data_IF_793944906140
#
_entry.id   IF_793944906140
#
_cell.length_a   1.000
_cell.length_b   1.000
_cell.length_c   1.000
_cell.angle_alpha   90.00
_cell.angle_beta   90.00
_cell.angle_gamma   90.00
#
_symmetry.space_group_name_H-M   'P 1'
#
loop_
_entity.id
_entity.type
_entity.pdbx_description
1 polymer ?
#
# COMPACT_ATOMS: atom_id res chain seq x y z
N UNK A 1 7.18 12.45 -13.55
CA UNK A 1 8.52 12.59 -12.79
C UNK A 1 8.25 10.87 -11.79
N UNK A 2 9.48 10.77 -11.61
CA UNK A 2 9.56 9.54 -10.20
C UNK A 2 10.27 10.28 -9.12
N UNK A 3 9.93 9.54 -7.79
CA UNK A 3 10.66 9.91 -6.57
C UNK A 3 10.75 8.41 -6.07
N UNK A 4 11.11 8.36 -4.76
CA UNK A 4 11.49 7.18 -3.90
C UNK A 4 11.35 7.79 -2.51
N UNK A 5 10.08 7.04 -1.48
CA UNK A 5 10.04 7.31 0.00
C UNK A 5 10.36 5.88 0.35
N UNK A 6 11.12 6.25 1.69
CA UNK A 6 12.35 5.34 1.90
C UNK A 6 11.57 5.10 3.82
N UNK A 7 10.93 4.17 4.41
CA UNK A 7 10.27 3.74 5.57
C UNK A 7 10.89 2.62 6.09
N UNK A 8 11.32 3.48 7.30
CA UNK A 8 11.56 2.15 8.62
C UNK A 8 10.67 1.41 8.29
N UNK A 9 10.58 -0.20 8.78
CA UNK A 9 9.94 -1.14 8.63
C UNK A 9 9.24 -1.50 10.23
N UNK A 10 10.54 -0.78 11.08
CA UNK A 10 9.88 -0.81 12.66
C UNK A 10 8.83 0.27 12.58
N UNK A 11 9.06 1.19 12.49
CA UNK A 11 7.82 2.19 12.50
C UNK A 11 6.50 1.89 11.69
N UNK A 12 6.68 0.89 10.74
CA UNK A 12 5.05 -0.07 10.32
C UNK A 12 4.60 -0.30 11.82
N UNK A 13 5.46 -1.60 12.34
CA UNK A 13 5.71 -2.51 13.37
C UNK A 13 4.91 -1.35 14.42
N UNK A 14 5.29 -0.27 14.72
CA UNK A 14 4.72 0.70 15.94
C UNK A 14 3.33 1.75 15.58
N UNK A 15 2.88 2.29 14.39
CA UNK A 15 2.16 3.06 14.00
C UNK A 15 2.17 2.48 12.88
N UNK A 16 1.37 1.74 12.28
CA UNK A 16 1.00 1.19 10.55
C UNK A 16 0.29 2.42 9.96
N UNK A 17 -0.65 2.99 10.55
CA UNK A 17 -1.70 4.49 10.45
C UNK A 17 -1.09 5.33 10.16
N UNK A 18 -0.09 6.03 11.25
CA UNK A 18 0.73 7.26 10.90
C UNK A 18 1.87 6.99 9.98
N UNK A 19 2.53 6.01 9.89
CA UNK A 19 3.00 5.62 8.31
C UNK A 19 2.48 5.79 7.23
N UNK A 20 0.89 5.04 7.53
CA UNK A 20 0.43 5.30 6.30
C UNK A 20 -0.37 6.47 5.83
N UNK A 21 -0.34 7.72 6.60
CA UNK A 21 -0.52 8.97 6.61
C UNK A 21 0.78 9.96 6.13
N UNK A 22 1.67 9.35 6.31
CA UNK A 22 2.53 9.80 6.27
C UNK A 22 3.14 9.75 4.91
N UNK A 23 3.05 8.56 3.93
CA UNK A 23 3.03 7.52 2.33
C UNK A 23 1.99 8.81 2.23
N UNK A 24 0.47 8.68 2.25
CA UNK A 24 -0.33 9.70 1.63
C UNK A 24 0.27 11.09 1.55
N UNK A 25 0.38 11.63 2.48
CA UNK A 25 0.99 13.13 2.50
C UNK A 25 2.13 13.51 1.55
N UNK A 26 2.85 12.30 1.33
CA UNK A 26 3.99 12.45 0.45
C UNK A 26 3.50 12.42 -1.10
N UNK A 27 2.42 11.41 -1.44
CA UNK A 27 2.11 11.35 -2.29
C UNK A 27 0.74 12.65 -3.18
N UNK A 28 0.94 13.21 -2.17
CA UNK A 28 -0.16 14.48 -2.17
C UNK A 28 0.52 15.99 -2.27
N UNK A 29 1.62 15.92 -1.83
CA UNK A 29 2.01 17.00 -1.39
C UNK A 29 2.77 18.00 -2.65
N UNK A 30 2.89 17.15 -3.98
CA UNK A 30 3.48 17.27 -5.29
C UNK A 30 2.32 17.74 -6.04
N UNK A 31 2.44 18.55 -6.97
CA UNK A 31 1.67 19.59 -7.86
C UNK A 31 0.33 18.38 -8.84
N UNK A 32 1.24 17.66 -8.85
CA UNK A 32 0.45 16.33 -10.05
C UNK A 32 0.30 15.19 -8.98
N UNK A 33 -0.46 13.87 -8.61
CA UNK A 33 -0.88 13.20 -7.22
C UNK A 33 0.42 12.10 -8.28
N UNK A 34 1.19 11.50 -6.77
CA UNK A 34 2.22 10.62 -6.90
C UNK A 34 1.46 9.37 -6.75
N UNK A 35 1.95 8.07 -7.50
CA UNK A 35 0.97 6.67 -6.89
C UNK A 35 1.85 5.85 -6.95
N UNK A 36 1.73 5.07 -5.99
CA UNK A 36 3.23 4.14 -5.70
C UNK A 36 2.90 3.00 -6.89
N UNK A 37 3.79 2.34 -7.47
CA UNK A 37 3.66 1.63 -9.02
C UNK A 37 5.09 0.19 -8.75
N UNK A 38 5.89 0.22 -7.34
CA UNK A 38 6.63 -0.30 -7.02
C UNK A 38 6.76 -0.31 -5.78
N UNK A 39 8.14 -1.30 -5.03
CA UNK A 39 8.45 -1.69 -3.59
C UNK A 39 9.00 -3.03 -3.64
N UNK A 40 10.24 -2.72 -2.83
CA UNK A 40 11.77 -3.15 -3.11
C UNK A 40 12.22 -2.99 -1.38
N UNK A 41 12.34 -4.02 -0.86
CA UNK A 41 12.67 -3.94 0.88
C UNK A 41 14.21 -4.47 0.80
N UNK A 42 15.09 -3.47 1.58
CA UNK A 42 16.30 -3.74 2.00
C UNK A 42 16.52 -4.05 3.46
N UNK A 43 16.62 -5.07 3.95
CA UNK A 43 16.84 -5.05 5.33
C UNK A 43 15.70 -4.21 6.78
N UNK A 44 15.98 -3.61 7.00
CA UNK A 44 14.58 -2.89 7.52
C UNK A 44 13.94 -1.44 7.47
N UNK A 45 14.21 -1.61 5.37
CA UNK A 45 14.13 -0.14 5.23
C UNK A 45 13.06 -1.17 3.80
N UNK A 46 11.67 -0.28 3.52
CA UNK A 46 11.13 -0.65 2.24
C UNK A 46 11.24 0.94 1.78
N UNK A 47 11.49 0.93 0.38
CA UNK A 47 11.74 1.66 -0.70
C UNK A 47 10.19 1.52 -1.62
N UNK A 48 9.80 2.76 -1.42
CA UNK A 48 8.07 2.67 -2.20
C UNK A 48 8.66 3.67 -3.58
N UNK A 49 8.82 3.22 -4.90
CA UNK A 49 8.71 3.68 -6.31
C UNK A 49 7.45 4.65 -6.29
N UNK A 50 7.19 5.86 -6.64
CA UNK A 50 6.21 6.39 -7.18
C UNK A 50 6.30 7.29 -8.45
N UNK A 51 5.20 7.27 -8.84
CA UNK A 51 5.67 8.16 -10.48
C UNK A 51 4.21 9.08 -10.44
N UNK A 52 4.58 10.69 -11.29
CA UNK A 52 3.23 11.72 -11.17
C UNK A 52 2.24 10.75 -12.42
N UNK A 53 0.90 10.82 -12.05
CA UNK A 53 -0.19 10.72 -12.69
C UNK A 53 -1.17 12.00 -12.84
N UNK A 54 -0.43 13.06 -13.54
CA UNK A 54 -1.36 13.72 -13.74
C UNK A 54 -2.89 13.63 -14.54
N UNK A 55 -3.70 14.26 -13.64
CA UNK A 55 -4.87 14.61 -13.81
C UNK A 55 -5.97 13.25 -13.12
N UNK A 56 -5.29 12.49 -12.49
CA UNK A 56 -5.81 11.10 -11.64
C UNK A 56 -6.03 12.13 -9.98
N UNK A 57 -7.05 11.04 -9.72
CA UNK A 57 -7.07 11.86 -8.09
C UNK A 57 -6.05 11.08 -7.15
N UNK A 58 -5.92 11.46 -6.19
CA UNK A 58 -5.06 10.82 -5.24
C UNK A 58 -5.69 9.84 -4.58
N UNK A 59 -4.94 8.48 -4.87
CA UNK A 59 -5.33 7.33 -3.87
C UNK A 59 -4.92 7.42 -2.25
N UNK A 60 -5.70 6.57 -1.72
CA UNK A 60 -5.65 6.41 -0.12
C UNK A 60 -4.87 5.34 0.08
N UNK A 61 -3.34 5.11 0.59
CA UNK A 61 -2.56 4.30 1.19
C UNK A 61 -3.12 3.41 2.36
N UNK A 62 -2.48 2.06 2.69
CA UNK A 62 -2.99 1.45 3.82
C UNK A 62 -1.98 0.57 4.47
N UNK A 63 -1.09 0.79 5.20
CA UNK A 63 -0.18 -0.30 5.76
C UNK A 63 -0.85 -1.73 6.54
N UNK A 64 -1.37 -2.71 6.65
CA UNK A 64 -1.58 -3.64 7.58
C UNK A 64 -1.62 -5.05 7.19
N UNK A 65 -1.51 -5.84 8.33
CA UNK A 65 -1.04 -7.41 8.32
C UNK A 65 -1.99 -8.05 7.60
N UNK A 66 -1.58 -8.99 7.42
CA UNK A 66 -1.68 -10.61 6.92
C UNK A 66 -2.51 -11.30 8.04
N UNK A 67 -3.27 -11.80 8.51
CA UNK A 67 -3.86 -12.80 9.32
C UNK A 67 -2.77 -14.20 9.31
N UNK A 68 -2.14 -14.48 8.54
CA UNK A 68 -1.12 -15.12 8.73
C UNK A 68 0.22 -15.08 7.22
N UNK A 69 1.07 -15.97 7.73
CA UNK A 69 2.17 -16.10 6.71
C UNK A 69 1.57 -17.19 5.69
N UNK A 70 0.56 -18.03 5.63
CA UNK A 70 0.16 -19.05 4.75
C UNK A 70 -0.39 -18.40 3.11
N UNK A 71 -0.01 -18.99 2.08
CA UNK A 71 0.01 -18.56 0.96
C UNK A 71 -1.83 -18.89 0.33
N UNK A 72 -2.36 -19.36 1.20
CA UNK A 72 -3.80 -19.69 0.56
C UNK A 72 -4.68 -18.78 1.38
N UNK A 73 -4.30 -18.23 2.70
CA UNK A 73 -4.66 -17.43 3.71
C UNK A 73 -4.60 -15.96 3.41
N UNK A 74 -3.35 -16.06 2.43
CA UNK A 74 -2.65 -14.32 1.95
C UNK A 74 -3.53 -14.41 0.77
N UNK A 75 -4.17 -15.34 0.04
CA UNK A 75 -4.65 -15.65 -1.48
C UNK A 75 -6.53 -14.71 -1.25
N UNK A 76 -6.66 -15.54 0.11
CA UNK A 76 -7.84 -15.18 0.33
C UNK A 76 -7.98 -13.79 1.12
N UNK A 77 -7.07 -13.37 1.67
CA UNK A 77 -7.45 -12.06 2.33
C UNK A 77 -7.53 -10.85 1.56
N UNK A 78 -5.92 -11.17 0.23
CA UNK A 78 -5.72 -10.21 -0.73
C UNK A 78 -7.47 -9.98 -1.71
N UNK A 79 -8.48 -11.34 -2.20
CA UNK A 79 -9.71 -11.47 -2.65
C UNK A 79 -10.65 -10.68 -1.48
N UNK A 80 -10.68 -11.07 -0.33
CA UNK A 80 -11.88 -9.93 0.34
C UNK A 80 -11.43 -9.10 0.60
N UNK A 81 -10.32 -8.21 0.78
CA UNK A 81 -10.03 -6.39 0.51
C UNK A 81 -9.98 -6.30 -0.82
N UNK A 82 -9.86 -6.92 -1.98
CA UNK A 82 -10.46 -6.87 -3.15
C UNK A 82 -12.23 -6.52 -3.14
N UNK A 83 -12.72 -7.04 -2.99
CA UNK A 83 -14.08 -6.45 -2.71
C UNK A 83 -14.93 -6.12 -1.98
N UNK A 84 -13.77 -5.58 -1.02
CA UNK A 84 -14.31 -3.98 0.61
C UNK A 84 -13.65 -3.25 -0.99
N UNK A 85 -13.41 -3.18 -1.95
CA UNK A 85 -12.75 -1.90 -2.44
C UNK A 85 -11.12 -1.64 -2.61
N UNK A 86 -10.71 -2.65 -1.70
CA UNK A 86 -8.59 -2.27 -1.89
C UNK A 86 -8.03 -2.82 -2.96
N UNK A 87 -7.21 -2.64 -3.03
CA UNK A 87 -6.31 -2.95 -4.36
C UNK A 87 -4.95 -3.54 -3.33
N UNK A 88 -4.36 -4.61 -3.47
CA UNK A 88 -3.04 -5.00 -2.88
C UNK A 88 -1.89 -4.13 -3.87
N UNK A 89 -0.81 -3.61 -3.38
CA UNK A 89 -0.17 -3.22 -4.42
C UNK A 89 1.36 -3.77 -3.91
N UNK A 90 1.73 -4.11 -2.87
CA UNK A 90 2.41 -5.74 -2.73
C UNK A 90 2.38 -6.11 -0.94
N UNK A 91 3.07 -7.05 -1.10
CA UNK A 91 3.61 -7.97 0.41
C UNK A 91 5.31 -8.43 0.63
N UNK A 92 5.02 -7.42 1.76
CA UNK A 92 6.08 -7.47 2.55
C UNK A 92 6.10 -8.38 3.58
N UNK A 93 7.35 -9.43 4.37
CA UNK A 93 7.44 -9.60 5.61
C UNK A 93 8.27 -8.23 6.45
N UNK A 94 7.33 -8.65 8.05
CA UNK A 94 8.13 -8.07 8.70
C UNK A 94 8.27 -8.91 10.26
N UNK A 95 10.00 -9.20 10.69
CA UNK A 95 10.25 -10.27 11.33
C UNK A 95 8.63 -11.82 10.66
N UNK A 96 8.39 -12.05 12.58
CA UNK A 96 7.75 -13.56 11.74
C UNK A 96 6.27 -13.03 11.24
N UNK A 97 6.12 -12.03 10.46
CA UNK A 97 4.58 -11.06 10.07
C UNK A 97 4.83 -11.17 8.41
N UNK A 98 3.57 -11.49 7.98
CA UNK A 98 3.40 -10.54 6.66
C UNK A 98 2.27 -9.43 6.65
N UNK A 99 2.95 -8.62 5.79
CA UNK A 99 2.11 -7.47 5.74
C UNK A 99 1.79 -6.50 4.56
N UNK A 100 1.21 -5.86 3.96
CA UNK A 100 0.56 -5.34 2.82
C UNK A 100 0.71 -3.97 2.90
N UNK A 101 1.31 -3.40 1.51
CA UNK A 101 0.34 -2.05 0.95
C UNK A 101 -0.68 -1.99 0.36
N UNK A 102 -1.99 -1.53 0.80
CA UNK A 102 -3.36 -1.81 0.09
C UNK A 102 -3.30 -0.17 -0.77
N UNK A 103 -4.41 -0.19 -1.30
CA UNK A 103 -4.92 1.15 -1.81
C UNK A 103 -6.35 1.25 -1.98
N UNK A 104 -6.91 2.39 -1.01
CA UNK A 104 -8.82 1.76 -1.43
C UNK A 104 -8.64 2.57 -2.86
N UNK A 105 -9.53 2.04 -3.65
CA UNK A 105 -10.12 2.24 -4.80
C UNK A 105 -11.55 2.16 -4.30
N UNK A 106 -12.36 3.61 -4.97
CA UNK A 106 -13.72 3.25 -4.53
C UNK A 106 -14.12 2.47 -5.60
N UNK A 107 -13.99 2.82 -7.07
CA UNK A 107 -14.29 2.68 -8.40
C UNK A 107 -14.38 0.98 -8.27
N UNK A 108 -13.99 0.28 -7.49
CA UNK A 108 -13.56 -1.58 -7.51
C UNK A 108 -15.17 -1.96 -6.74
N UNK A 109 -15.53 -1.35 -5.95
CA UNK A 109 -16.58 -1.34 -5.15
C UNK A 109 -18.20 -1.56 -6.59
N UNK A 110 -18.08 -0.37 -7.36
CA UNK A 110 -19.02 -0.38 -7.96
C UNK A 110 -19.00 -1.24 -9.29
N UNK A 111 -17.81 -1.89 -9.84
CA UNK A 111 -17.47 -2.66 -11.11
C UNK A 111 -18.17 -3.71 -10.33
N UNK A 112 -18.44 -4.99 -9.18
CA UNK A 112 -18.37 -5.84 -8.55
C UNK A 112 -20.32 -6.48 -8.43
N UNK A 113 -21.02 -4.86 -9.17
CA UNK A 113 -22.58 -5.23 -9.37
C UNK A 113 -22.94 -5.49 -10.23
N UNK A 114 -22.10 -5.84 -11.17
CA UNK A 114 -22.65 -6.25 -12.74
C UNK A 114 -22.83 -7.97 -12.89
#
# INVERSE_FOLDING_TARGET
MNAIIKINTDEILINPDEVSQMLNTACRRHKEAMRVYGCCRTGNTLLLTMEETPGLPPLNYVFAQFPSMNEDVITGEINNRYFAGFTTITGFRIKDLMWGLFVYNPDNVSGNLK
#
